data_IF_529947926349
#
_entry.id   IF_529947926349
#
_cell.length_a   1.000
_cell.length_b   1.000
_cell.length_c   1.000
_cell.angle_alpha   90.00
_cell.angle_beta   90.00
_cell.angle_gamma   90.00
#
_symmetry.space_group_name_H-M   'P 1'
#
loop_
_entity.id
_entity.type
_entity.pdbx_description
1 polymer ?
#
# COMPACT_ATOMS: atom_id res chain seq x y z
N UNK A 1 -20.42 4.26 13.80
CA UNK A 1 -21.07 4.57 12.30
C UNK A 1 -20.75 2.89 11.77
N UNK A 2 -19.94 1.53 12.17
CA UNK A 2 -20.28 0.51 11.75
C UNK A 2 -20.81 -0.29 12.70
N UNK A 3 -21.18 -0.02 13.48
CA UNK A 3 -22.60 -0.78 14.78
C UNK A 3 -24.13 -0.23 14.41
N UNK A 4 -23.89 0.90 14.14
CA UNK A 4 -25.03 1.75 13.63
C UNK A 4 -25.98 1.50 12.29
N UNK A 5 -24.46 1.19 11.32
CA UNK A 5 -24.82 0.43 9.72
C UNK A 5 -25.20 -1.17 10.03
N UNK A 6 -24.69 -2.02 11.20
CA UNK A 6 -24.95 -3.72 11.51
C UNK A 6 -26.48 -3.31 12.34
N UNK A 7 -26.82 -2.69 12.55
CA UNK A 7 -27.91 -2.63 13.39
C UNK A 7 -29.42 -2.19 12.50
N UNK A 8 -28.90 -1.17 11.81
CA UNK A 8 -30.02 -0.54 10.67
C UNK A 8 -30.35 -1.90 9.57
N UNK A 9 -29.02 -2.79 8.64
CA UNK A 9 -29.04 -3.72 7.64
C UNK A 9 -29.39 -5.12 8.56
N UNK A 10 -30.05 -6.18 7.78
CA UNK A 10 -30.47 -7.13 8.24
C UNK A 10 -29.31 -7.98 7.58
N UNK A 11 -28.48 -7.60 6.74
CA UNK A 11 -27.02 -8.08 6.04
C UNK A 11 -26.15 -8.45 7.07
N UNK A 12 -25.69 -9.76 7.54
CA UNK A 12 -24.92 -9.96 8.18
C UNK A 12 -23.30 -9.99 7.44
N UNK A 13 -23.83 -9.57 6.54
CA UNK A 13 -22.13 -10.09 5.59
C UNK A 13 -21.33 -8.71 5.77
N UNK A 14 -19.83 -8.35 5.81
CA UNK A 14 -19.46 -7.74 6.02
C UNK A 14 -19.20 -7.00 5.06
N UNK A 15 -18.67 -7.63 3.64
CA UNK A 15 -18.49 -6.95 2.45
C UNK A 15 -19.88 -5.82 2.23
N UNK A 16 -20.73 -6.35 2.17
CA UNK A 16 -21.96 -5.66 2.20
C UNK A 16 -22.05 -4.44 3.09
N UNK A 17 -21.91 -4.79 4.42
CA UNK A 17 -21.43 -3.48 5.59
C UNK A 17 -20.45 -2.51 4.79
N UNK A 18 -19.64 -3.03 4.25
CA UNK A 18 -17.93 -2.29 4.15
C UNK A 18 -18.84 -1.17 2.85
N UNK A 19 -19.68 -1.81 1.79
CA UNK A 19 -20.25 -1.20 0.39
C UNK A 19 -21.35 0.25 1.24
N UNK A 20 -21.89 -0.09 2.03
CA UNK A 20 -23.00 0.99 2.52
C UNK A 20 -21.77 2.03 3.51
N UNK A 21 -20.95 1.45 3.95
CA UNK A 21 -19.82 2.26 5.02
C UNK A 21 -19.29 3.12 4.05
N UNK A 22 -18.60 2.94 2.64
CA UNK A 22 -18.20 3.25 1.69
C UNK A 22 -18.66 5.10 1.43
N UNK A 23 -20.21 4.35 1.31
CA UNK A 23 -21.21 5.20 0.34
C UNK A 23 -21.81 6.04 1.80
N UNK A 24 -21.76 5.96 3.08
CA UNK A 24 -21.71 7.20 3.78
C UNK A 24 -20.54 7.82 4.47
N UNK A 25 -19.57 7.30 3.92
CA UNK A 25 -18.42 8.23 4.51
C UNK A 25 -17.99 9.05 3.36
N UNK A 26 -18.51 9.14 2.03
CA UNK A 26 -18.18 10.00 0.56
C UNK A 26 -19.57 11.25 0.76
N UNK A 27 -20.91 10.95 1.76
CA UNK A 27 -21.64 11.64 2.37
C UNK A 27 -21.80 12.76 3.40
N UNK A 28 -20.35 12.65 3.72
CA UNK A 28 -19.88 13.31 5.16
C UNK A 28 -19.23 14.59 4.76
N UNK A 29 -19.78 15.88 5.26
CA UNK A 29 -18.84 16.89 5.31
C UNK A 29 -17.38 16.96 5.72
N UNK A 30 -16.57 17.77 4.86
CA UNK A 30 -15.14 17.78 4.91
C UNK A 30 -14.69 18.15 6.92
N UNK A 31 -15.40 18.43 7.10
CA UNK A 31 -15.61 19.00 8.85
C UNK A 31 -15.69 17.65 9.97
N UNK A 32 -16.61 16.68 9.37
CA UNK A 32 -17.20 15.42 9.82
C UNK A 32 -15.96 14.26 9.36
N UNK A 33 -15.43 14.37 8.39
CA UNK A 33 -14.50 13.82 8.24
C UNK A 33 -12.63 13.68 8.60
N UNK A 34 -12.71 15.14 8.87
CA UNK A 34 -11.87 15.88 9.70
C UNK A 34 -11.46 15.39 10.78
N UNK A 35 -12.22 14.90 11.80
CA UNK A 35 -13.05 14.22 13.20
C UNK A 35 -11.93 12.54 13.30
N UNK A 36 -12.44 12.13 12.47
CA UNK A 36 -11.98 10.75 11.79
C UNK A 36 -10.47 11.06 11.87
N UNK A 37 -9.79 11.50 10.95
CA UNK A 37 -8.42 11.99 10.43
C UNK A 37 -7.74 12.06 11.97
N UNK A 38 -8.24 13.40 12.53
CA UNK A 38 -7.32 13.29 13.85
C UNK A 38 -7.56 11.94 15.22
N UNK A 39 -8.48 11.56 15.17
CA UNK A 39 -8.70 10.18 15.66
C UNK A 39 -7.50 9.06 15.09
N UNK A 40 -7.65 8.90 14.03
CA UNK A 40 -6.52 8.36 13.31
C UNK A 40 -4.74 8.70 13.37
N UNK A 41 -4.82 9.97 13.61
CA UNK A 41 -3.37 10.32 13.81
C UNK A 41 -2.90 10.14 15.43
N UNK A 42 -4.10 10.50 16.04
CA UNK A 42 -3.93 9.74 17.56
C UNK A 42 -3.27 8.72 17.87
N UNK A 43 -4.20 7.45 17.19
CA UNK A 43 -4.24 6.12 17.44
C UNK A 43 -2.60 5.70 16.58
N UNK A 44 -2.18 6.57 15.61
CA UNK A 44 -1.24 5.95 15.36
C UNK A 44 -0.04 6.42 15.89
N UNK A 45 -0.08 7.34 16.71
CA UNK A 45 1.18 8.15 17.59
C UNK A 45 1.47 7.19 18.57
N UNK A 46 -0.01 6.77 19.39
CA UNK A 46 -0.29 5.88 20.22
C UNK A 46 0.70 4.99 19.92
N UNK A 47 -0.02 3.80 18.77
CA UNK A 47 0.75 2.29 18.55
C UNK A 47 1.74 2.47 18.04
N UNK A 48 2.55 3.96 17.94
CA UNK A 48 3.80 3.87 17.93
C UNK A 48 4.68 4.07 19.08
N UNK A 49 4.18 4.53 19.78
CA UNK A 49 4.94 4.51 21.15
C UNK A 49 4.61 3.66 22.17
N UNK A 50 3.39 2.60 21.93
CA UNK A 50 3.56 1.44 22.68
C UNK A 50 4.00 -0.13 21.68
N UNK A 51 3.97 -0.08 21.04
CA UNK A 51 4.49 -0.72 19.87
C UNK A 51 5.86 -0.50 19.07
N UNK A 52 7.10 -0.26 19.67
CA UNK A 52 7.99 0.48 18.89
C UNK A 52 8.75 -0.94 18.42
N UNK A 53 8.84 -0.78 17.20
CA UNK A 53 9.40 -1.57 16.02
C UNK A 53 8.44 -2.43 15.47
N UNK A 54 7.44 -2.41 15.76
CA UNK A 54 6.16 -3.01 14.76
C UNK A 54 6.03 -2.16 13.55
N UNK A 55 6.24 -3.57 12.51
CA UNK A 55 6.16 -3.05 10.57
C UNK A 55 5.31 -3.67 10.52
N UNK A 56 4.29 -3.28 9.32
CA UNK A 56 3.00 -4.15 9.01
C UNK A 56 3.30 -5.21 8.03
N UNK A 57 4.30 -5.09 7.57
CA UNK A 57 5.23 -6.42 7.06
C UNK A 57 4.74 -7.79 7.48
N UNK A 58 5.04 -7.69 8.47
CA UNK A 58 4.89 -8.99 9.46
C UNK A 58 3.00 -9.53 8.96
N UNK A 59 2.76 -8.67 8.77
CA UNK A 59 0.91 -9.25 8.81
C UNK A 59 0.55 -9.51 7.26
N UNK A 60 0.97 -8.66 6.32
CA UNK A 60 0.93 -8.40 4.82
C UNK A 60 1.47 -9.59 3.97
N UNK A 61 2.64 -10.21 4.28
CA UNK A 61 3.11 -11.42 3.41
C UNK A 61 2.69 -12.75 3.97
N UNK A 62 1.87 -13.23 4.91
CA UNK A 62 1.58 -14.44 5.25
C UNK A 62 -0.01 -14.83 4.19
N UNK A 63 -0.78 -14.04 3.93
CA UNK A 63 -2.07 -14.07 3.00
C UNK A 63 -1.81 -13.76 1.39
N UNK A 64 -1.97 -15.09 0.26
CA UNK A 64 -2.32 -14.93 -0.91
C UNK A 64 -2.87 -13.86 -1.34
N UNK A 65 -2.39 -13.03 -1.91
CA UNK A 65 -2.61 -11.68 -2.54
C UNK A 65 -4.20 -12.12 -3.85
N UNK A 66 -5.15 -12.22 -3.57
CA UNK A 66 -6.21 -12.31 -4.70
C UNK A 66 -5.92 -11.53 -5.62
N UNK A 67 -6.09 -12.09 -6.61
CA UNK A 67 -5.96 -12.00 -7.85
C UNK A 67 -7.14 -10.67 -8.22
N UNK A 68 -6.77 -9.39 -8.75
CA UNK A 68 -7.70 -8.53 -9.35
C UNK A 68 -7.56 -8.51 -10.48
N UNK A 69 -9.30 -9.42 -10.61
CA UNK A 69 -9.46 -9.30 -11.90
C UNK A 69 -9.94 -8.01 -12.35
N UNK A 70 -8.99 -8.02 -13.64
CA UNK A 70 -8.88 -6.74 -14.59
C UNK A 70 -10.34 -6.80 -15.44
N UNK A 71 -11.35 -5.88 -15.55
CA UNK A 71 -12.49 -6.29 -16.84
C UNK A 71 -11.71 -6.16 -17.68
N UNK A 72 -12.16 -7.36 -18.87
CA UNK A 72 -11.45 -7.17 -20.27
C UNK A 72 -12.83 -5.91 -21.05
N UNK A 73 -11.72 -5.03 -21.55
CA UNK A 73 -12.53 -4.40 -22.41
C UNK A 73 -11.66 -2.84 -22.98
N UNK A 74 -10.58 -3.11 -23.42
CA UNK A 74 -9.76 -2.09 -23.85
C UNK A 74 -8.42 -2.87 -24.49
N UNK A 75 -8.36 -1.94 -25.96
CA UNK A 75 -7.36 -2.97 -27.25
C UNK A 75 -5.66 -2.50 -26.64
N UNK A 76 -5.07 -3.68 -26.99
CA UNK A 76 -3.68 -3.13 -27.46
C UNK A 76 -3.42 -1.60 -28.51
N UNK A 77 -2.17 -0.84 -27.57
CA UNK A 77 -0.79 -1.02 -28.76
C UNK A 77 -0.20 0.68 -27.84
N UNK A 78 -0.11 0.41 -26.35
CA UNK A 78 1.21 0.89 -25.72
C UNK A 78 1.41 0.51 -24.10
N UNK A 79 1.59 -0.58 -23.71
CA UNK A 79 2.06 -1.20 -23.02
C UNK A 79 2.99 -2.19 -22.58
N UNK A 80 3.89 -1.27 -23.26
CA UNK A 80 5.96 -1.59 -22.79
C UNK A 80 6.90 -0.48 -21.91
N UNK A 81 6.18 0.55 -21.13
CA UNK A 81 6.62 1.18 -20.32
C UNK A 81 6.63 1.12 -19.15
N UNK A 82 6.07 0.04 -18.53
CA UNK A 82 5.90 -0.32 -16.78
C UNK A 82 5.94 -1.50 -16.11
N UNK A 83 6.96 -2.50 -16.71
CA UNK A 83 7.56 -3.25 -16.10
C UNK A 83 8.53 -2.39 -15.05
N UNK A 84 8.66 -2.61 -13.48
CA UNK A 84 9.40 -2.31 -12.64
C UNK A 84 10.87 -2.78 -13.35
N UNK A 85 12.35 -1.87 -13.54
CA UNK A 85 13.18 -2.67 -13.84
C UNK A 85 13.69 -2.95 -12.91
N UNK A 86 13.77 -3.47 -11.51
CA UNK A 86 13.73 -3.83 -9.74
C UNK A 86 13.30 -5.15 -10.11
N UNK A 87 12.20 -5.65 -11.24
CA UNK A 87 11.91 -7.28 -11.26
C UNK A 87 12.33 -8.21 -12.61
N UNK A 88 12.94 -7.52 -13.66
CA UNK A 88 13.29 -8.07 -14.58
C UNK A 88 14.47 -9.07 -13.84
N UNK A 89 14.30 -10.21 -13.05
CA UNK A 89 15.66 -11.28 -12.93
C UNK A 89 16.11 -11.36 -14.39
N UNK A 90 17.79 -10.96 -14.39
CA UNK A 90 18.71 -11.43 -15.57
C UNK A 90 18.82 -12.58 -15.15
N UNK A 91 19.44 -13.73 -15.94
CA UNK A 91 19.79 -15.02 -15.75
C UNK A 91 20.91 -14.75 -14.52
N UNK A 92 20.79 -16.63 -14.29
CA UNK A 92 21.47 -16.36 -12.45
C UNK A 92 22.82 -16.54 -12.86
N UNK A 93 23.21 -15.24 -12.11
CA UNK A 93 24.61 -15.41 -11.81
C UNK A 93 24.43 -14.27 -10.64
N UNK A 94 25.04 -15.18 -9.79
CA UNK A 94 25.09 -14.25 -8.56
C UNK A 94 24.43 -14.26 -7.13
N UNK A 95 23.95 -14.38 -6.36
CA UNK A 95 23.04 -14.08 -5.51
C UNK A 95 23.95 -13.67 -3.94
N UNK A 96 24.99 -13.40 -4.36
CA UNK A 96 25.54 -12.32 -3.30
C UNK A 96 25.96 -11.20 -3.33
N UNK A 97 25.52 -10.00 -4.21
CA UNK A 97 25.80 -8.89 -4.13
C UNK A 97 25.09 -8.03 -3.32
N UNK A 98 24.98 -7.20 -2.78
CA UNK A 98 24.39 -6.42 -2.38
C UNK A 98 23.46 -5.24 -3.37
N UNK A 99 22.41 -4.94 -3.19
CA UNK A 99 21.75 -4.51 -4.11
C UNK A 99 22.10 -2.39 -3.75
N UNK A 100 22.96 -1.96 -4.31
CA UNK A 100 24.18 -0.77 -4.80
C UNK A 100 22.40 -0.08 -4.53
N UNK A 101 22.14 0.68 -3.69
CA UNK A 101 20.68 1.44 -3.83
C UNK A 101 20.84 2.81 -2.65
N UNK A 102 20.14 3.66 -3.41
CA UNK A 102 20.58 5.13 -2.63
C UNK A 102 19.62 5.19 -1.27
N UNK A 103 18.32 4.26 -1.45
CA UNK A 103 17.68 4.08 0.10
C UNK A 103 18.22 3.26 1.17
N UNK A 104 19.73 2.85 0.31
CA UNK A 104 20.04 2.01 1.38
C UNK A 104 21.89 2.66 1.98
N UNK A 105 22.08 3.28 0.79
CA UNK A 105 24.05 3.77 1.42
C UNK A 105 23.34 5.56 1.10
N UNK A 106 22.56 6.03 1.22
CA UNK A 106 22.01 7.40 1.73
C UNK A 106 22.87 8.41 0.30
N UNK A 107 23.15 9.87 0.85
CA UNK A 107 23.57 10.66 -0.33
C UNK A 107 24.87 10.49 -0.79
N UNK A 108 25.39 10.35 0.37
CA UNK A 108 27.02 10.30 0.73
C UNK A 108 28.13 8.94 -0.18
N UNK A 109 27.18 8.70 -0.44
CA UNK A 109 27.93 6.93 -0.83
C UNK A 109 27.50 6.71 -2.26
N UNK A 110 27.82 7.64 -3.54
CA UNK A 110 27.23 7.67 -5.14
C UNK A 110 28.01 6.75 -5.61
N UNK A 111 29.16 6.35 -5.24
CA UNK A 111 29.68 5.51 -5.75
C UNK A 111 28.71 3.83 -6.07
N UNK A 112 28.34 3.65 -4.74
CA UNK A 112 27.57 2.40 -4.38
C UNK A 112 26.11 2.64 -4.64
N UNK A 113 25.69 3.73 -5.74
CA UNK A 113 24.44 3.45 -6.45
C UNK A 113 24.11 2.78 -7.29
N UNK A 114 22.80 2.03 -7.80
CA UNK A 114 22.70 1.63 -9.02
C UNK A 114 22.96 2.68 -10.25
N UNK A 115 22.48 2.18 -11.41
CA UNK A 115 22.68 3.58 -12.31
C UNK A 115 20.99 3.95 -12.30
N UNK A 116 20.14 3.50 -12.17
CA UNK A 116 18.53 4.18 -11.55
C UNK A 116 18.39 5.19 -10.71
N UNK A 117 19.76 4.97 -9.95
CA UNK A 117 19.30 5.59 -8.16
C UNK A 117 20.60 6.82 -8.31
N UNK A 118 21.73 6.82 -9.87
CA UNK A 118 22.26 8.03 -9.99
C UNK A 118 21.83 9.20 -10.80
N UNK A 119 20.92 8.42 -11.63
CA UNK A 119 20.55 9.61 -12.54
C UNK A 119 18.96 8.95 -13.03
N UNK A 120 17.86 9.76 -11.89
CA UNK A 120 16.11 9.81 -11.96
C UNK A 120 16.26 10.75 -13.01
N UNK A 121 15.14 10.31 -13.77
CA UNK A 121 14.57 10.87 -14.46
C UNK A 121 14.18 11.82 -13.77
#
# INVERSE_FOLDING_TARGET
MRAKVVAECTLKESAAINQILGRRWHALSREEQAKYYELARKERQLHMQLYPGWSARDNYGKKKKRKRDKQPGETNEHSECFLNPCLSLPPITDLSAPKKCRARFGLDQQNNWCGPCRNPL
#
